data_IF_969513152761
#
_entry.id   IF_969513152761
#
_cell.length_a   1.000
_cell.length_b   1.000
_cell.length_c   1.000
_cell.angle_alpha   90.00
_cell.angle_beta   90.00
_cell.angle_gamma   90.00
#
_symmetry.space_group_name_H-M   'P 1'
#
loop_
_entity.id
_entity.type
_entity.pdbx_description
1 polymer ?
#
# COMPACT_ATOMS: atom_id res chain seq x y z
N UNK A 1 5.35 -70.79 0.57
CA UNK A 1 6.34 -70.06 0.18
C UNK A 1 6.72 -69.23 -1.25
N UNK A 2 6.03 -68.27 -1.78
CA UNK A 2 6.59 -68.39 -3.42
C UNK A 2 7.45 -67.20 -3.47
N UNK A 3 8.84 -67.14 -3.76
CA UNK A 3 10.00 -66.43 -4.22
C UNK A 3 9.39 -65.62 -5.37
N UNK A 4 8.77 -64.23 -4.83
CA UNK A 4 8.86 -63.30 -6.09
C UNK A 4 10.23 -63.38 -6.37
N UNK A 5 10.61 -63.12 -8.00
CA UNK A 5 11.14 -63.06 -9.19
C UNK A 5 11.53 -61.45 -9.32
N UNK A 6 12.30 -61.11 -9.18
CA UNK A 6 12.70 -59.33 -9.28
C UNK A 6 13.15 -59.31 -10.86
N UNK A 7 12.29 -59.08 -11.65
CA UNK A 7 12.78 -58.81 -13.43
C UNK A 7 14.25 -57.68 -12.73
N UNK A 8 14.97 -58.17 -13.69
CA UNK A 8 15.97 -56.79 -14.06
C UNK A 8 15.67 -56.29 -15.54
N UNK A 9 15.62 -55.23 -15.27
CA UNK A 9 15.44 -54.51 -16.94
C UNK A 9 16.84 -54.98 -17.57
N UNK A 10 16.34 -55.10 -18.96
CA UNK A 10 17.62 -55.25 -19.63
C UNK A 10 18.44 -54.07 -19.81
N UNK A 11 19.59 -54.54 -20.15
CA UNK A 11 20.92 -53.41 -19.99
C UNK A 11 20.23 -52.59 -21.97
N UNK A 12 19.76 -53.12 -22.82
CA UNK A 12 18.94 -52.44 -23.74
C UNK A 12 17.96 -51.61 -23.20
N UNK A 13 16.92 -51.65 -22.27
CA UNK A 13 16.06 -50.84 -21.73
C UNK A 13 16.60 -49.82 -20.89
N UNK A 14 17.49 -50.29 -20.18
CA UNK A 14 18.39 -48.93 -19.45
C UNK A 14 18.90 -47.79 -20.08
N UNK A 15 19.83 -48.33 -21.32
CA UNK A 15 20.32 -47.64 -22.42
C UNK A 15 19.26 -46.38 -23.11
N UNK A 16 18.36 -47.07 -23.53
CA UNK A 16 16.94 -46.32 -23.52
C UNK A 16 16.87 -45.49 -22.83
N UNK A 17 16.14 -45.64 -21.79
CA UNK A 17 15.56 -44.42 -20.63
C UNK A 17 16.39 -43.81 -20.33
N UNK A 18 17.98 -43.86 -20.41
CA UNK A 18 19.09 -43.11 -19.97
C UNK A 18 19.16 -41.64 -21.13
N UNK A 19 19.00 -42.65 -22.54
CA UNK A 19 18.98 -42.06 -23.95
C UNK A 19 18.07 -41.11 -24.14
N UNK A 20 16.63 -41.03 -23.84
CA UNK A 20 14.98 -40.60 -23.36
C UNK A 20 15.30 -39.16 -22.48
N UNK A 21 16.17 -39.78 -21.54
CA UNK A 21 16.03 -38.54 -20.43
C UNK A 21 17.11 -37.66 -20.73
N UNK A 22 18.42 -37.82 -21.38
CA UNK A 22 19.51 -36.65 -21.74
C UNK A 22 18.80 -36.01 -23.13
N UNK A 23 17.91 -36.77 -23.43
CA UNK A 23 17.25 -35.52 -24.49
C UNK A 23 16.17 -34.51 -24.08
N UNK A 24 15.53 -35.47 -23.39
CA UNK A 24 14.68 -34.28 -22.57
C UNK A 24 15.28 -33.35 -21.88
N UNK A 25 16.72 -33.93 -21.20
CA UNK A 25 16.97 -32.45 -20.32
C UNK A 25 17.50 -31.70 -21.34
N UNK A 26 18.32 -31.79 -22.89
CA UNK A 26 18.88 -31.66 -23.82
C UNK A 26 17.96 -30.13 -24.26
N UNK A 27 16.55 -31.10 -24.64
CA UNK A 27 15.48 -30.14 -25.08
C UNK A 27 15.04 -29.53 -24.09
N UNK A 28 14.74 -29.03 -22.89
CA UNK A 28 14.59 -28.20 -21.88
C UNK A 28 15.66 -27.32 -21.43
N UNK A 29 17.27 -27.51 -21.69
CA UNK A 29 17.83 -26.59 -21.51
C UNK A 29 17.58 -25.41 -22.76
N UNK A 30 17.24 -26.28 -24.20
CA UNK A 30 17.78 -25.83 -25.49
C UNK A 30 16.02 -24.81 -25.49
N UNK A 31 15.06 -25.16 -24.85
CA UNK A 31 13.91 -24.01 -24.34
C UNK A 31 14.23 -23.23 -23.40
N UNK A 32 14.72 -23.22 -22.65
CA UNK A 32 15.52 -22.50 -21.33
C UNK A 32 16.50 -21.42 -22.34
N UNK A 33 17.49 -21.73 -22.89
CA UNK A 33 18.11 -20.66 -23.26
C UNK A 33 17.61 -20.05 -24.54
N UNK A 34 16.35 -20.54 -25.23
CA UNK A 34 15.55 -20.05 -26.46
C UNK A 34 14.45 -19.18 -25.72
N UNK A 35 14.24 -19.37 -24.38
CA UNK A 35 13.41 -18.41 -23.51
C UNK A 35 14.17 -17.21 -22.77
N UNK A 36 15.22 -17.58 -22.32
CA UNK A 36 16.14 -16.97 -21.49
C UNK A 36 16.87 -15.81 -21.87
N UNK A 37 16.81 -15.23 -22.53
CA UNK A 37 17.80 -14.33 -23.09
C UNK A 37 17.79 -12.74 -24.64
N UNK A 38 17.50 -13.75 -25.30
CA UNK A 38 17.33 -13.51 -26.75
C UNK A 38 15.80 -12.80 -27.20
N UNK A 39 15.15 -13.21 -26.67
CA UNK A 39 13.55 -12.06 -26.77
C UNK A 39 12.99 -11.28 -26.22
N UNK A 40 13.60 -11.26 -24.90
CA UNK A 40 13.43 -9.42 -24.18
C UNK A 40 14.28 -8.83 -25.02
N UNK A 41 15.59 -8.91 -25.36
CA UNK A 41 16.48 -8.08 -25.58
C UNK A 41 15.71 -7.34 -27.31
N UNK A 42 15.39 -8.31 -27.97
CA UNK A 42 14.91 -8.26 -29.38
C UNK A 42 13.76 -7.43 -29.11
N UNK A 43 12.65 -7.79 -28.00
CA UNK A 43 11.47 -6.94 -27.70
C UNK A 43 12.07 -5.63 -27.80
N UNK A 44 13.07 -5.72 -26.61
CA UNK A 44 13.55 -4.22 -25.87
C UNK A 44 14.63 -3.32 -27.19
N UNK A 45 14.86 -4.07 -27.91
CA UNK A 45 15.32 -3.40 -29.15
C UNK A 45 14.17 -2.85 -29.81
N UNK A 46 13.51 -3.35 -30.30
CA UNK A 46 12.42 -2.56 -31.48
C UNK A 46 11.60 -1.93 -30.90
N UNK A 47 11.47 -2.22 -29.49
CA UNK A 47 10.50 -1.13 -29.05
C UNK A 47 11.19 0.69 -29.01
N UNK A 48 12.95 0.69 -28.53
CA UNK A 48 13.71 1.76 -28.19
C UNK A 48 13.74 2.28 -29.87
N UNK A 49 13.59 1.42 -31.01
CA UNK A 49 13.68 1.64 -32.08
C UNK A 49 12.22 2.27 -32.40
N UNK A 50 11.27 2.42 -32.41
CA UNK A 50 10.07 2.87 -32.57
C UNK A 50 10.11 4.31 -31.67
N UNK A 51 10.55 4.28 -30.28
CA UNK A 51 10.46 5.47 -29.69
C UNK A 51 11.42 6.30 -30.38
N UNK A 52 12.61 6.46 -30.70
CA UNK A 52 13.53 7.24 -31.62
C UNK A 52 12.84 7.70 -32.79
N UNK A 53 12.03 6.98 -33.47
CA UNK A 53 11.45 7.89 -35.08
C UNK A 53 10.20 8.90 -34.12
N UNK A 54 9.94 8.94 -33.41
CA UNK A 54 8.82 9.86 -32.69
C UNK A 54 9.60 10.98 -31.99
N UNK A 55 10.73 11.29 -31.81
CA UNK A 55 10.99 12.85 -31.40
C UNK A 55 10.84 14.12 -31.95
N UNK A 56 10.25 15.09 -31.51
CA UNK A 56 9.65 16.29 -32.12
C UNK A 56 10.65 17.03 -32.80
N UNK A 57 10.72 17.93 -34.03
CA UNK A 57 11.63 18.17 -34.66
C UNK A 57 11.26 19.95 -33.62
N UNK A 58 12.20 20.26 -33.29
CA UNK A 58 12.53 22.03 -32.50
C UNK A 58 12.26 22.34 -33.79
N UNK A 59 10.87 23.44 -33.47
CA UNK A 59 10.62 24.91 -34.01
C UNK A 59 10.88 25.55 -33.46
N UNK A 60 11.86 26.62 -33.77
CA UNK A 60 12.46 27.93 -32.72
C UNK A 60 11.56 28.73 -32.45
N UNK A 61 11.54 29.07 -31.84
CA UNK A 61 9.51 30.24 -30.82
C UNK A 61 10.89 31.43 -30.84
N UNK A 62 10.03 32.42 -31.32
CA UNK A 62 10.39 33.85 -31.22
C UNK A 62 10.67 34.63 -29.95
N UNK A 63 11.73 35.43 -29.68
CA UNK A 63 11.89 35.96 -28.70
C UNK A 63 11.30 36.96 -28.43
N UNK A 64 10.91 37.62 -27.42
CA UNK A 64 9.41 38.26 -27.16
C UNK A 64 10.66 39.66 -26.59
N UNK A 65 10.31 40.65 -27.74
CA UNK A 65 10.50 42.07 -26.98
C UNK A 65 10.24 42.52 -25.90
N UNK A 66 11.16 42.80 -25.21
CA UNK A 66 10.25 43.39 -23.73
C UNK A 66 10.64 45.33 -23.84
N UNK A 67 9.28 46.15 -24.22
CA UNK A 67 9.51 47.21 -24.05
C UNK A 67 9.33 47.75 -22.44
N UNK A 68 9.70 49.05 -22.27
CA UNK A 68 9.94 49.48 -20.69
C UNK A 68 8.18 50.00 -20.92
N UNK A 69 7.84 49.23 -19.51
CA UNK A 69 6.54 49.74 -19.11
C UNK A 69 6.91 50.97 -17.88
N UNK A 70 6.42 52.09 -18.06
CA UNK A 70 6.18 53.11 -16.72
C UNK A 70 5.64 52.73 -15.70
N UNK A 71 6.05 53.23 -14.91
CA UNK A 71 5.48 52.77 -13.14
C UNK A 71 4.15 53.76 -12.83
N UNK A 72 2.95 53.46 -13.18
CA UNK A 72 2.00 54.22 -12.11
C UNK A 72 1.75 54.16 -10.77
N UNK A 73 1.82 55.26 -10.04
CA UNK A 73 1.57 55.57 -8.91
C UNK A 73 0.21 54.69 -8.15
N UNK A 74 0.95 54.59 -6.77
CA UNK A 74 -0.14 53.59 -5.92
C UNK A 74 -1.49 53.86 -5.58
N UNK A 75 -2.11 53.04 -5.71
CA UNK A 75 -3.75 53.29 -5.98
C UNK A 75 -3.94 52.03 -4.74
N UNK A 76 -4.78 52.81 -3.92
CA UNK A 76 -5.36 51.56 -2.87
C UNK A 76 -6.06 50.31 -3.06
N UNK A 77 -5.36 49.10 -2.80
CA UNK A 77 -5.77 47.69 -2.89
C UNK A 77 -7.15 47.76 -2.31
N UNK A 78 -8.28 47.36 -3.08
CA UNK A 78 -9.46 47.09 -2.80
C UNK A 78 -9.33 45.55 -1.98
N UNK A 79 -9.92 45.78 -0.83
CA UNK A 79 -10.53 44.37 0.36
C UNK A 79 -11.41 43.35 -0.52
N UNK A 80 -10.25 42.26 -0.49
CA UNK A 80 -10.66 40.85 -1.13
C UNK A 80 -12.43 40.49 -0.76
N UNK A 81 -12.82 40.37 -1.35
CA UNK A 81 -14.19 39.99 -0.88
C UNK A 81 -14.18 38.57 -1.63
N UNK A 82 -14.99 37.97 -0.35
CA UNK A 82 -14.81 36.05 -0.10
C UNK A 82 -14.73 35.61 -1.42
N UNK A 83 -13.62 35.20 -1.97
CA UNK A 83 -14.12 33.72 -3.08
C UNK A 83 -15.29 32.97 -2.85
N UNK A 84 -16.09 33.06 -3.68
CA UNK A 84 -17.19 32.42 -3.39
C UNK A 84 -16.75 30.47 -3.85
N UNK A 85 -17.06 29.52 -2.82
CA UNK A 85 -16.59 27.99 -2.92
C UNK A 85 -16.85 27.84 -4.60
N UNK A 86 -16.53 27.09 -5.58
CA UNK A 86 -16.87 27.12 -6.87
C UNK A 86 -18.01 25.74 -6.78
N UNK A 87 -19.05 26.43 -7.49
CA UNK A 87 -19.85 25.42 -8.05
C UNK A 87 -19.80 24.22 -8.41
N UNK A 88 -20.01 23.25 -7.59
CA UNK A 88 -19.50 21.67 -8.64
C UNK A 88 -20.22 21.53 -10.25
N UNK A 89 -19.48 21.73 -10.85
CA UNK A 89 -19.60 21.39 -11.97
C UNK A 89 -20.54 20.45 -12.21
N UNK A 90 -21.89 19.93 -13.12
CA UNK A 90 -22.37 19.05 -13.26
C UNK A 90 -21.48 17.58 -13.75
N UNK A 91 -21.66 16.88 -12.60
CA UNK A 91 -21.33 15.19 -13.59
C UNK A 91 -19.72 15.09 -12.75
N UNK A 92 -18.88 15.92 -11.97
CA UNK A 92 -17.87 15.96 -11.10
C UNK A 92 -18.47 15.84 -9.70
N UNK A 93 -17.93 14.40 -9.40
CA UNK A 93 -17.82 14.80 -8.07
C UNK A 93 -16.31 14.27 -7.50
N UNK A 94 -15.86 15.02 -6.83
CA UNK A 94 -14.83 15.21 -5.55
C UNK A 94 -14.57 14.59 -4.02
N UNK A 95 -13.74 13.74 -3.88
CA UNK A 95 -13.81 13.03 -2.70
C UNK A 95 -11.96 13.26 -2.23
N UNK A 96 -12.02 13.04 -1.01
CA UNK A 96 -10.89 13.07 -0.22
C UNK A 96 -10.37 11.52 0.19
N UNK A 97 -9.01 10.64 -0.30
CA UNK A 97 -8.53 9.89 0.40
C UNK A 97 -7.11 9.96 1.64
N UNK A 98 -7.59 9.89 2.49
CA UNK A 98 -6.63 9.90 3.61
C UNK A 98 -5.30 8.22 3.53
N UNK A 99 -4.36 8.10 3.41
CA UNK A 99 -3.91 6.81 3.62
C UNK A 99 -2.57 7.07 5.12
N UNK A 100 -2.64 5.96 5.68
CA UNK A 100 -1.02 6.00 6.48
C UNK A 100 -0.42 4.48 6.91
N UNK A 101 0.91 4.50 6.81
CA UNK A 101 1.28 3.15 6.62
C UNK A 101 0.85 1.97 7.56
N UNK A 102 1.99 1.30 7.92
CA UNK A 102 1.74 -0.10 8.98
C UNK A 102 1.23 0.60 9.95
N UNK A 103 0.31 -0.78 11.07
CA UNK A 103 -0.25 -0.27 12.09
C UNK A 103 0.50 -1.74 12.88
N UNK A 104 1.84 -1.81 13.56
CA UNK A 104 1.92 -2.81 14.01
C UNK A 104 2.56 -2.61 15.82
N UNK A 105 1.43 -3.30 16.60
CA UNK A 105 1.11 -2.97 18.24
C UNK A 105 2.18 -4.20 19.22
N UNK A 106 3.13 -4.47 18.84
CA UNK A 106 3.97 -5.31 19.70
C UNK A 106 3.77 -5.04 20.89
N UNK A 107 4.12 -5.67 21.67
CA UNK A 107 4.57 -5.75 23.48
C UNK A 107 5.00 -4.33 23.80
N UNK A 108 5.40 -3.76 23.67
CA UNK A 108 6.02 -2.38 24.09
C UNK A 108 4.99 -1.42 23.57
N UNK A 109 4.69 -1.06 22.34
CA UNK A 109 3.22 -0.68 21.79
C UNK A 109 2.10 -0.66 22.74
N UNK A 110 1.74 -1.80 22.95
CA UNK A 110 0.64 -1.99 24.10
C UNK A 110 1.11 -1.96 25.60
N UNK A 111 1.85 -1.60 26.17
CA UNK A 111 2.35 -1.38 27.27
C UNK A 111 2.41 -0.30 27.47
N UNK A 112 2.65 0.94 26.58
CA UNK A 112 2.62 2.28 26.12
C UNK A 112 1.22 2.61 26.21
N UNK A 113 0.02 2.10 25.65
CA UNK A 113 -0.54 2.28 26.01
C UNK A 113 -1.70 1.79 27.29
N UNK A 114 -0.76 1.15 27.82
CA UNK A 114 -1.76 0.36 28.75
C UNK A 114 -2.05 1.59 30.36
N UNK A 115 -3.35 1.33 30.64
CA UNK A 115 -3.34 2.42 31.56
C UNK A 115 -3.85 1.83 33.09
N UNK A 116 -3.89 2.19 34.42
CA UNK A 116 -4.31 1.71 35.44
C UNK A 116 -5.89 1.08 35.36
N UNK A 117 -5.67 -0.24 35.84
CA UNK A 117 -6.87 -1.29 35.67
C UNK A 117 -7.41 -1.76 34.91
N UNK A 118 -5.99 -2.17 33.52
CA UNK A 118 -5.61 -2.88 32.57
C UNK A 118 -6.53 -2.62 31.36
N UNK A 119 -7.14 -1.26 31.39
CA UNK A 119 -7.40 -1.04 29.97
C UNK A 119 -6.34 -0.09 29.15
N UNK A 120 -6.51 -0.06 27.94
CA UNK A 120 -5.70 0.17 26.59
C UNK A 120 -6.09 1.66 26.13
N UNK A 121 -5.01 2.58 26.19
CA UNK A 121 -5.67 3.80 25.26
C UNK A 121 -4.50 4.03 23.95
N UNK A 122 -4.83 3.53 23.17
CA UNK A 122 -4.50 3.47 22.19
C UNK A 122 -4.58 5.03 21.43
N UNK A 123 -5.16 5.60 21.62
CA UNK A 123 -5.56 6.91 20.83
C UNK A 123 -4.22 8.18 21.49
N UNK A 124 -3.54 7.61 22.65
CA UNK A 124 -2.78 8.42 23.09
C UNK A 124 -1.39 8.40 22.55
N UNK A 125 -1.69 6.90 21.80
CA UNK A 125 -0.04 6.89 20.62
C UNK A 125 -0.44 7.08 19.25
N UNK A 126 -1.81 7.12 18.79
CA UNK A 126 -1.85 7.87 17.40
C UNK A 126 -2.98 9.05 17.12
N UNK A 127 -2.70 9.98 18.27
CA UNK A 127 -3.96 11.13 18.55
C UNK A 127 -3.12 12.14 17.33
N UNK A 128 -1.59 12.49 17.49
CA UNK A 128 -0.74 13.14 16.06
C UNK A 128 -0.98 12.96 14.68
N UNK A 129 -1.71 12.04 14.20
CA UNK A 129 -2.70 11.62 13.15
C UNK A 129 -4.17 11.87 12.57
N UNK A 130 -5.08 12.14 13.65
CA UNK A 130 -6.52 11.79 14.07
C UNK A 130 -6.63 12.80 12.85
N UNK A 131 -6.39 14.55 13.04
CA UNK A 131 -6.68 15.17 12.25
C UNK A 131 -6.36 15.20 10.71
N UNK A 132 -5.55 14.26 10.09
CA UNK A 132 -4.73 14.03 9.23
C UNK A 132 -5.71 13.07 8.50
N UNK A 133 -6.17 11.53 9.40
CA UNK A 133 -7.21 10.85 8.70
C UNK A 133 -8.37 11.45 8.68
N UNK A 134 -9.45 12.10 9.72
CA UNK A 134 -10.45 12.45 10.26
C UNK A 134 -10.50 13.80 8.99
N UNK A 135 -10.15 14.31 8.33
CA UNK A 135 -10.66 15.06 7.71
C UNK A 135 -10.69 14.65 6.29
N UNK A 136 -10.35 13.81 6.29
CA UNK A 136 -10.41 12.75 4.66
C UNK A 136 -11.95 12.15 4.51
N UNK A 137 -12.51 11.84 3.33
CA UNK A 137 -14.11 11.41 3.04
C UNK A 137 -13.87 9.80 2.75
N UNK A 138 -12.45 9.04 2.66
CA UNK A 138 -12.05 8.00 3.22
C UNK A 138 -10.83 8.06 3.83
N UNK A 139 -10.34 7.18 4.68
CA UNK A 139 -9.25 7.12 5.50
C UNK A 139 -9.16 5.66 5.92
N UNK A 140 -7.61 5.19 5.03
CA UNK A 140 -7.12 3.54 5.29
C UNK A 140 -5.80 3.65 5.66
N UNK A 141 -5.66 2.50 6.42
CA UNK A 141 -4.83 2.20 7.03
C UNK A 141 -4.15 0.57 6.98
N UNK A 142 -3.01 0.40 6.83
CA UNK A 142 -2.79 -1.33 6.99
C UNK A 142 -2.49 -1.91 8.41
N UNK A 143 -3.51 -3.10 8.83
CA UNK A 143 -3.27 -3.79 9.85
C UNK A 143 -2.30 -4.65 10.24
N UNK A 144 -1.29 -4.68 10.87
CA UNK A 144 -0.12 -5.70 11.04
C UNK A 144 -0.30 -6.60 11.93
N UNK A 145 -1.16 -6.90 12.68
CA UNK A 145 -1.31 -7.64 14.02
C UNK A 145 -3.13 -7.81 14.27
N UNK A 146 -2.94 -9.02 14.57
CA UNK A 146 -4.37 -9.75 15.25
C UNK A 146 -5.50 -9.14 16.40
N UNK A 147 -6.71 -8.99 16.47
CA UNK A 147 -6.94 -8.57 17.29
C UNK A 147 -7.82 -9.30 18.15
N UNK A 148 -7.40 -10.42 18.50
CA UNK A 148 -7.83 -11.83 18.61
C UNK A 148 -7.93 -12.25 20.39
N UNK A 149 -7.38 -10.71 21.32
CA UNK A 149 -7.39 -10.53 22.28
C UNK A 149 -6.69 -11.54 23.16
N UNK A 150 -6.56 -11.69 24.72
CA UNK A 150 -5.84 -12.40 25.69
C UNK A 150 -5.91 -13.45 25.61
N UNK A 151 -6.89 -14.06 24.81
CA UNK A 151 -6.98 -15.76 25.28
C UNK A 151 -6.26 -16.46 24.06
N UNK A 152 -6.33 -15.80 23.16
CA UNK A 152 -5.01 -16.21 22.14
C UNK A 152 -3.80 -15.93 21.99
N UNK A 153 -3.68 -15.34 23.17
CA UNK A 153 -1.74 -15.08 23.86
C UNK A 153 -1.29 -13.80 22.52
N UNK A 154 -0.70 -12.53 23.31
CA UNK A 154 -0.60 -11.58 22.95
C UNK A 154 0.77 -11.72 21.76
N UNK A 155 1.71 -11.91 22.49
CA UNK A 155 2.65 -12.32 21.51
C UNK A 155 3.05 -11.10 20.54
N UNK A 156 3.53 -10.77 19.53
CA UNK A 156 3.75 -9.34 19.16
C UNK A 156 2.63 -9.57 18.25
N UNK A 157 2.46 -10.30 17.43
CA UNK A 157 1.17 -9.81 16.24
C UNK A 157 -0.16 -9.89 16.77
N UNK A 158 -0.51 -9.40 18.15
CA UNK A 158 -1.76 -9.84 18.45
C UNK A 158 -1.82 -9.02 19.68
N UNK A 159 -2.75 -8.29 20.09
CA UNK A 159 -3.09 -6.88 20.42
C UNK A 159 -4.54 -6.88 21.49
N UNK A 160 -5.10 -5.90 21.87
CA UNK A 160 -6.05 -5.88 22.35
C UNK A 160 -7.39 -5.27 21.44
N UNK A 161 -8.73 -5.23 21.39
CA UNK A 161 -9.42 -4.77 20.53
C UNK A 161 -9.24 -3.04 20.41
N UNK A 162 -9.47 -2.46 21.39
CA UNK A 162 -8.81 -1.19 21.64
C UNK A 162 -8.34 -0.54 20.77
N UNK A 163 -7.60 -1.13 20.31
CA UNK A 163 -6.56 -0.20 19.07
C UNK A 163 -7.57 0.07 17.86
N UNK A 164 -8.72 -0.85 18.26
CA UNK A 164 -9.70 -0.91 16.88
C UNK A 164 -10.49 0.77 17.04
N UNK A 165 -10.95 1.34 18.46
CA UNK A 165 -11.12 1.96 18.89
C UNK A 165 -10.31 3.38 18.45
N UNK A 166 -9.78 3.06 18.81
CA UNK A 166 -8.72 4.63 18.74
C UNK A 166 -8.31 4.72 16.97
N UNK A 167 -8.34 3.62 16.15
CA UNK A 167 -7.97 3.80 14.97
C UNK A 167 -9.29 4.52 14.32
N UNK A 168 -10.32 4.24 14.73
CA UNK A 168 -12.26 4.52 14.41
C UNK A 168 -11.54 5.92 14.96
N UNK A 169 -11.43 6.27 16.15
CA UNK A 169 -11.48 7.86 16.73
C UNK A 169 -10.51 8.76 15.71
N UNK A 170 -9.46 8.04 15.52
CA UNK A 170 -8.79 8.66 14.27
C UNK A 170 -9.59 9.04 13.09
N UNK A 171 -10.53 8.70 12.97
CA UNK A 171 -11.54 8.89 11.12
C UNK A 171 -11.16 7.94 10.57
N UNK A 172 -10.69 6.63 11.03
CA UNK A 172 -9.70 5.46 9.91
C UNK A 172 -11.18 4.54 9.70
N UNK A 173 -11.84 4.27 8.06
CA UNK A 173 -13.04 3.56 7.70
C UNK A 173 -12.70 2.13 7.26
N UNK A 174 -11.67 1.97 6.94
CA UNK A 174 -10.72 0.76 6.17
C UNK A 174 -9.87 0.24 6.68
N UNK A 175 -9.70 -0.80 7.02
CA UNK A 175 -8.48 -1.46 7.49
C UNK A 175 -7.63 -2.53 6.30
N UNK A 176 -6.58 -2.67 5.79
CA UNK A 176 -6.40 -3.40 4.83
C UNK A 176 -5.33 -4.87 6.18
N UNK A 177 -6.38 -6.07 5.72
CA UNK A 177 -5.79 -6.99 6.78
C UNK A 177 -4.71 -7.99 5.72
N UNK A 178 -4.62 -8.03 4.37
CA UNK A 178 -3.84 -8.56 3.74
C UNK A 178 -2.28 -8.66 4.16
N UNK A 179 -2.02 -9.45 5.32
CA UNK A 179 -0.66 -8.94 5.59
C UNK A 179 0.20 -10.67 5.90
N UNK A 180 1.13 -10.13 5.89
CA UNK A 180 2.11 -11.96 6.84
C UNK A 180 1.06 -12.25 8.02
N UNK A 181 0.98 -11.10 8.90
CA UNK A 181 0.29 -11.43 10.02
C UNK A 181 -1.28 -11.98 9.55
N UNK A 182 -1.80 -12.07 9.24
CA UNK A 182 -3.27 -11.92 9.33
C UNK A 182 -3.67 -13.36 9.54
N UNK A 183 -3.08 -14.02 9.71
CA UNK A 183 -3.08 -15.63 10.43
C UNK A 183 -2.07 -16.13 11.73
N UNK A 184 -1.64 -14.86 12.02
CA UNK A 184 -0.78 -15.12 13.06
C UNK A 184 -1.20 -16.19 13.94
N UNK A 185 -2.42 -16.26 14.34
CA UNK A 185 -3.07 -16.94 15.13
C UNK A 185 -4.08 -17.52 15.00
N UNK A 186 -3.94 -18.34 13.46
CA UNK A 186 -4.61 -19.14 13.34
C UNK A 186 -5.90 -18.40 12.67
N UNK A 187 -6.77 -19.53 12.00
CA UNK A 187 -8.44 -18.76 11.55
C UNK A 187 -9.08 -18.09 12.18
N UNK A 188 -9.42 -19.06 13.46
CA UNK A 188 -10.15 -18.30 14.72
C UNK A 188 -9.30 -17.13 15.35
N UNK A 189 -8.09 -16.65 15.05
CA UNK A 189 -7.68 -15.44 15.35
C UNK A 189 -8.18 -14.42 14.74
N UNK A 190 -8.64 -14.28 13.29
CA UNK A 190 -8.92 -13.86 12.24
C UNK A 190 -9.83 -13.47 12.22
N UNK A 191 -10.70 -14.84 12.68
CA UNK A 191 -12.31 -14.73 12.46
C UNK A 191 -12.71 -13.59 13.95
N UNK A 192 -11.97 -13.74 15.21
CA UNK A 192 -12.25 -12.98 15.72
C UNK A 192 -11.83 -11.17 15.84
N UNK A 193 -11.04 -11.11 14.99
CA UNK A 193 -10.37 -9.94 14.50
C UNK A 193 -11.54 -8.93 13.56
N UNK A 194 -12.25 -10.15 12.70
CA UNK A 194 -13.03 -9.59 11.84
C UNK A 194 -14.46 -9.22 12.55
N UNK A 195 -14.99 -10.34 13.65
CA UNK A 195 -15.76 -9.78 14.55
C UNK A 195 -15.40 -8.70 15.34
N UNK A 196 -14.30 -8.40 16.01
CA UNK A 196 -14.05 -7.05 16.40
C UNK A 196 -14.02 -5.73 15.12
N UNK A 197 -13.94 -5.22 14.08
CA UNK A 197 -13.50 -4.84 13.20
C UNK A 197 -15.31 -4.37 12.76
N UNK A 198 -16.21 -5.72 12.36
CA UNK A 198 -17.65 -5.65 12.71
C UNK A 198 -18.53 -4.79 13.29
N UNK A 199 -18.22 -5.02 14.68
CA UNK A 199 -18.46 -4.68 15.56
C UNK A 199 -18.75 -2.87 15.80
N UNK A 200 -17.42 -2.52 15.48
CA UNK A 200 -16.85 -0.94 14.81
C UNK A 200 -17.31 -0.40 14.20
N UNK A 201 -17.59 -0.85 12.86
CA UNK A 201 -18.46 -0.70 11.85
C UNK A 201 -16.86 -0.48 10.56
N UNK A 202 -15.73 -0.91 11.32
CA UNK A 202 -14.55 -0.77 10.55
C UNK A 202 -14.34 -1.20 9.14
N UNK A 203 -14.49 -1.40 8.01
CA UNK A 203 -14.81 -1.74 6.86
C UNK A 203 -12.95 -2.46 7.01
N UNK A 204 -12.85 -3.67 6.16
CA UNK A 204 -12.02 -4.48 6.31
C UNK A 204 -11.56 -5.44 4.90
N UNK A 205 -10.28 -5.15 4.11
CA UNK A 205 -10.21 -5.86 2.52
C UNK A 205 -8.86 -6.58 2.63
N UNK A 206 -8.97 -7.38 2.04
CA UNK A 206 -7.65 -8.81 1.56
C UNK A 206 -8.06 -9.83 2.42
N UNK A 207 -9.09 -10.02 3.11
CA UNK A 207 -9.34 -11.38 3.23
C UNK A 207 -10.74 -11.38 3.01
N UNK A 208 -10.99 -13.10 3.27
CA UNK A 208 -12.53 -13.21 2.31
C UNK A 208 -13.01 -14.72 3.27
N UNK A 209 -13.19 -14.78 4.27
CA UNK A 209 -13.31 -16.12 5.21
C UNK A 209 -14.55 -16.81 4.28
N UNK A 210 -14.95 -17.07 3.78
CA UNK A 210 -15.99 -17.98 3.32
C UNK A 210 -16.10 -17.70 1.62
N UNK A 211 -15.33 -17.14 0.78
CA UNK A 211 -15.53 -16.92 -0.61
C UNK A 211 -14.66 -17.31 -1.04
N UNK A 212 -14.70 -18.28 -2.23
CA UNK A 212 -13.26 -18.56 -2.77
C UNK A 212 -12.80 -17.64 -4.17
N UNK A 213 -13.72 -16.47 -4.52
CA UNK A 213 -13.79 -15.61 -5.69
C UNK A 213 -13.53 -14.24 -4.28
N UNK A 214 -12.37 -13.91 -3.82
CA UNK A 214 -12.04 -12.73 -3.36
C UNK A 214 -12.73 -11.49 -4.10
N UNK A 215 -13.15 -10.87 -3.39
CA UNK A 215 -14.34 -9.93 -3.87
C UNK A 215 -13.26 -8.25 -3.42
N UNK A 216 -13.89 -7.34 -4.48
CA UNK A 216 -13.16 -5.79 -3.53
C UNK A 216 -14.11 -5.52 -2.52
N UNK A 217 -13.37 -4.96 -1.55
CA UNK A 217 -14.49 -4.53 -0.23
C UNK A 217 -15.06 -3.48 -0.91
N UNK A 218 -16.78 -2.79 -1.49
CA UNK A 218 -16.89 -1.92 -2.26
C UNK A 218 -17.85 -0.98 -0.98
N UNK A 219 -17.07 0.40 -1.03
CA UNK A 219 -17.97 1.75 -0.71
C UNK A 219 -18.12 2.63 -1.34
N UNK A 220 -19.07 3.51 -0.67
CA UNK A 220 -19.62 4.19 -1.58
C UNK A 220 -19.23 5.74 -0.86
N UNK A 221 -18.93 6.74 -1.09
CA UNK A 221 -18.10 8.08 -0.66
C UNK A 221 -18.89 8.59 -1.60
N UNK A 222 -19.39 9.62 -1.02
CA UNK A 222 -20.08 10.78 -1.84
C UNK A 222 -20.56 10.65 -2.79
N UNK A 223 -21.44 9.16 -3.10
CA UNK A 223 -21.84 8.62 -4.45
C UNK A 223 -21.20 8.20 -4.97
N UNK A 224 -19.48 8.08 -4.99
CA UNK A 224 -18.28 7.22 -5.92
C UNK A 224 -18.58 5.93 -5.44
N UNK A 225 -18.79 4.95 -5.96
CA UNK A 225 -18.39 3.46 -5.97
C UNK A 225 -16.96 3.24 -5.94
N UNK A 226 -16.43 3.35 -4.85
CA UNK A 226 -15.22 2.90 -4.40
C UNK A 226 -14.56 1.72 -3.78
N UNK A 227 -14.33 0.71 -4.98
CA UNK A 227 -13.53 -0.51 -4.64
C UNK A 227 -12.27 -0.57 -4.00
N UNK A 228 -11.87 -1.41 -3.03
CA UNK A 228 -10.74 -1.92 -2.79
C UNK A 228 -9.93 -2.54 -2.32
N UNK A 229 -8.72 -2.92 -2.67
CA UNK A 229 -8.50 -4.24 -2.95
C UNK A 229 -7.31 -4.38 -2.13
N UNK A 230 -6.95 -5.81 -1.26
CA UNK A 230 -5.61 -5.49 -0.33
C UNK A 230 -5.10 -7.29 -0.39
N UNK A 231 -3.45 -7.08 -0.88
CA UNK A 231 -3.15 -8.30 -1.46
C UNK A 231 -1.77 -8.24 -0.72
N UNK A 232 -1.06 -10.06 -0.06
CA UNK A 232 -0.15 -10.38 0.72
C UNK A 232 0.85 -10.84 -0.38
N UNK A 233 2.20 -10.61 0.19
CA UNK A 233 3.24 -11.32 -0.57
C UNK A 233 3.25 -12.64 0.05
N UNK A 234 2.53 -13.27 0.88
CA UNK A 234 2.79 -14.36 1.69
C UNK A 234 2.19 -14.51 2.85
N UNK A 235 2.54 -15.15 3.85
CA UNK A 235 2.00 -15.16 5.58
C UNK A 235 3.58 -15.66 5.78
N UNK A 236 3.38 -15.32 7.12
CA UNK A 236 4.16 -15.73 7.91
C UNK A 236 4.59 -16.83 8.29
N UNK A 237 5.49 -17.32 8.86
CA UNK A 237 6.05 -19.10 9.00
C UNK A 237 5.06 -19.35 10.45
N UNK A 238 5.07 -18.17 11.25
CA UNK A 238 3.65 -18.74 12.33
C UNK A 238 2.37 -18.88 11.78
N UNK A 239 1.82 -18.06 10.68
CA UNK A 239 0.95 -18.29 10.08
C UNK A 239 0.86 -19.49 9.31
N UNK A 240 1.53 -19.90 8.77
CA UNK A 240 1.86 -21.18 8.05
C UNK A 240 1.61 -22.55 9.08
N UNK A 241 2.25 -21.98 10.15
CA UNK A 241 2.29 -23.15 11.17
C UNK A 241 0.64 -23.30 11.61
N UNK A 242 -0.02 -21.88 12.18
CA UNK A 242 -1.04 -22.53 12.64
C UNK A 242 -2.43 -22.83 11.17
N UNK A 243 -1.92 -22.78 10.16
CA UNK A 243 -3.05 -23.26 9.11
C UNK A 243 -2.62 -24.16 7.97
N UNK A 244 -1.71 -25.16 8.51
CA UNK A 244 -1.25 -26.30 8.39
C UNK A 244 -1.56 -27.20 7.56
N UNK A 245 -2.58 -27.72 8.14
CA UNK A 245 -4.21 -28.12 8.02
C UNK A 245 -5.28 -28.01 7.83
N UNK A 246 -5.18 -26.71 7.17
CA UNK A 246 -6.40 -25.98 6.84
C UNK A 246 -6.21 -24.85 5.92
N UNK A 247 -7.26 -25.15 4.23
CA UNK A 247 -6.60 -24.84 2.91
C UNK A 247 -7.91 -23.69 2.87
N UNK A 248 -8.63 -23.45 3.96
CA UNK A 248 -9.41 -22.34 3.67
C UNK A 248 -9.17 -21.21 2.75
N UNK A 249 -8.11 -21.11 2.18
CA UNK A 249 -7.99 -20.08 0.97
C UNK A 249 -8.44 -18.44 1.56
N UNK A 250 -8.38 -18.09 2.76
CA UNK A 250 -9.30 -16.58 2.86
C UNK A 250 -8.39 -15.57 2.76
N UNK A 251 -6.96 -15.24 2.61
CA UNK A 251 -6.32 -14.50 1.99
C UNK A 251 -5.61 -14.43 0.99
N UNK A 252 -5.82 -13.26 0.46
CA UNK A 252 -5.81 -12.45 -0.75
C UNK A 252 -4.19 -12.49 -1.16
N UNK A 253 -3.60 -13.23 -2.21
CA UNK A 253 -1.97 -13.34 -2.42
C UNK A 253 -1.92 -12.52 -3.52
N UNK A 254 -0.56 -12.35 -3.63
CA UNK A 254 0.33 -11.28 -4.59
C UNK A 254 0.14 -12.72 -5.60
N UNK A 255 -0.73 -12.35 -7.04
CA UNK A 255 -0.77 -13.16 -8.10
C UNK A 255 -1.00 -11.51 -9.05
N UNK A 256 -0.22 -11.44 -10.33
CA UNK A 256 -0.07 -10.05 -10.46
C UNK A 256 -1.47 -10.32 -11.77
N UNK A 257 -1.42 -11.95 -11.92
CA UNK A 257 -2.91 -12.11 -13.04
C UNK A 257 -4.06 -12.19 -12.68
N UNK A 258 -4.33 -12.37 -11.44
CA UNK A 258 -5.54 -12.29 -10.59
C UNK A 258 -6.20 -11.53 -10.09
N UNK A 259 -4.30 -10.24 -9.61
CA UNK A 259 -4.82 -8.94 -9.38
C UNK A 259 -5.40 -8.33 -10.56
N UNK A 260 -4.89 -8.34 -11.44
CA UNK A 260 -5.61 -7.76 -12.79
C UNK A 260 -6.66 -7.97 -13.05
N UNK A 261 -6.76 -9.32 -12.84
CA UNK A 261 -8.85 -10.12 -13.17
C UNK A 261 -9.76 -9.01 -11.87
N UNK A 262 -9.10 -9.42 -10.66
CA UNK A 262 -10.11 -8.58 -9.63
C UNK A 262 -10.07 -6.93 -9.92
N UNK A 263 -9.31 -6.34 -10.56
CA UNK A 263 -9.36 -5.08 -10.78
C UNK A 263 -10.71 -4.76 -11.71
N UNK A 264 -10.61 -5.61 -13.03
CA UNK A 264 -11.38 -5.43 -14.14
C UNK A 264 -12.79 -6.11 -13.52
N UNK A 265 -12.67 -7.10 -12.49
CA UNK A 265 -14.01 -7.55 -12.40
C UNK A 265 -15.05 -6.11 -11.33
N UNK A 266 -13.69 -5.71 -10.32
CA UNK A 266 -14.46 -4.45 -9.56
C UNK A 266 -15.20 -3.35 -10.35
N UNK A 267 -14.41 -3.24 -11.15
CA UNK A 267 -14.65 -1.92 -12.67
C UNK A 267 -16.01 -2.59 -12.88
N UNK A 268 -16.30 -4.48 -13.58
CA UNK A 268 -17.67 -4.90 -14.03
C UNK A 268 -18.38 -4.64 -12.76
N UNK A 269 -18.27 -5.08 -11.70
CA UNK A 269 -19.33 -4.88 -10.53
C UNK A 269 -19.69 -3.52 -10.30
N UNK A 270 -18.79 -2.23 -10.82
CA UNK A 270 -19.63 -0.77 -10.59
C UNK A 270 -18.60 -0.29 -10.48
N UNK A 271 -17.64 -0.44 -9.80
CA UNK A 271 -16.81 0.38 -8.75
C UNK A 271 -16.46 1.81 -10.01
N UNK A 272 -16.43 2.95 -9.34
CA UNK A 272 -15.81 3.79 -10.17
C UNK A 272 -14.80 4.59 -9.98
N UNK A 273 -13.64 3.93 -9.00
CA UNK A 273 -12.37 4.36 -8.52
C UNK A 273 -11.98 2.47 -7.87
N UNK A 274 -10.67 2.65 -8.47
CA UNK A 274 -10.47 1.19 -7.55
C UNK A 274 -9.15 1.52 -7.12
N UNK A 275 -8.85 1.00 -5.92
CA UNK A 275 -7.62 1.10 -4.78
C UNK A 275 -6.87 0.01 -4.48
N UNK A 276 -5.74 -0.40 -4.50
CA UNK A 276 -5.26 -1.79 -4.29
C UNK A 276 -4.07 -1.38 -3.44
N UNK A 277 -4.02 -2.27 -2.55
CA UNK A 277 -3.09 -1.92 -1.09
C UNK A 277 -2.24 -3.36 -1.28
N UNK A 278 -1.16 -3.38 -1.44
CA UNK A 278 -0.08 -4.41 -1.49
C UNK A 278 0.68 -4.48 -0.78
N UNK A 279 0.29 -5.60 0.06
CA UNK A 279 1.96 -5.88 1.03
C UNK A 279 3.02 -6.71 0.49
N UNK A 280 3.63 -5.73 0.00
CA UNK A 280 4.89 -6.33 -1.19
C UNK A 280 6.15 -5.56 -0.63
N UNK A 281 7.59 -5.96 -1.65
CA UNK A 281 8.66 -5.27 -1.70
C UNK A 281 9.37 -6.41 -0.50
N UNK A 282 10.92 -5.93 -0.07
CA UNK A 282 11.58 -5.99 0.92
C UNK A 282 11.32 -5.34 2.23
N UNK A 283 11.07 -6.55 3.46
CA UNK A 283 11.20 -5.47 4.59
C UNK A 283 12.58 -4.63 4.69
N UNK A 284 12.83 -3.22 5.60
CA UNK A 284 13.94 -2.60 6.19
C UNK A 284 14.85 -2.29 4.46
N UNK A 285 14.10 -1.82 3.10
CA UNK A 285 14.45 -1.33 2.21
C UNK A 285 14.07 -0.15 1.76
N UNK A 286 14.88 0.99 1.23
CA UNK A 286 13.91 2.35 1.42
C UNK A 286 14.32 2.32 -0.64
N UNK A 287 14.83 1.85 -1.62
CA UNK A 287 14.95 1.09 -2.64
C UNK A 287 14.03 -0.02 -2.97
N UNK A 288 12.88 0.74 -4.09
CA UNK A 288 11.61 0.06 -4.50
C UNK A 288 12.60 -1.23 -5.62
N UNK A 289 12.17 -2.29 -5.82
CA UNK A 289 12.65 -3.57 -6.06
C UNK A 289 11.74 -3.39 -8.22
N UNK A 290 12.27 -3.73 -8.65
CA UNK A 290 12.29 -3.29 -10.68
C UNK A 290 10.80 -4.61 -10.22
N UNK A 291 10.67 -5.73 -9.75
CA UNK A 291 9.85 -6.67 -9.27
C UNK A 291 8.47 -6.20 -9.22
N UNK A 292 8.69 -4.80 -8.17
CA UNK A 292 7.15 -3.78 -7.47
C UNK A 292 7.01 -3.17 -8.55
N UNK A 293 7.68 -2.40 -9.02
CA UNK A 293 7.52 -1.39 -9.95
C UNK A 293 7.04 -2.09 -11.39
N UNK A 294 7.39 -3.36 -11.85
CA UNK A 294 6.77 -3.91 -13.02
C UNK A 294 5.10 -4.32 -12.19
N UNK A 295 4.79 -5.03 -11.57
CA UNK A 295 3.82 -5.39 -11.11
C UNK A 295 3.05 -4.11 -10.73
N UNK A 296 3.46 -2.63 -10.19
CA UNK A 296 2.75 -1.24 -10.16
C UNK A 296 1.88 -1.23 -11.60
N UNK A 297 2.87 -1.11 -12.04
CA UNK A 297 2.69 -0.88 -13.96
C UNK A 297 1.55 -1.61 -14.13
N UNK A 298 1.88 -3.06 -14.05
CA UNK A 298 0.45 -3.94 -14.57
C UNK A 298 -0.61 -3.73 -13.83
N UNK A 299 -0.99 -3.58 -12.43
CA UNK A 299 -2.20 -2.99 -12.13
C UNK A 299 -2.49 -1.71 -12.37
N UNK A 300 -2.03 -0.72 -12.91
CA UNK A 300 -2.48 0.44 -13.72
C UNK A 300 -2.89 0.11 -14.99
N UNK A 301 -1.90 -0.63 -15.60
CA UNK A 301 -2.62 -0.93 -17.00
C UNK A 301 -4.13 -1.65 -16.50
N UNK A 302 -4.07 -2.72 -15.56
CA UNK A 302 -5.65 -3.15 -15.70
C UNK A 302 -6.61 -2.36 -15.07
N UNK A 303 -6.51 -1.00 -14.58
CA UNK A 303 -7.47 -0.35 -14.01
C UNK A 303 -7.28 0.18 -12.82
N UNK A 304 -6.41 -0.14 -11.75
CA UNK A 304 -6.26 0.54 -10.80
C UNK A 304 -5.72 2.16 -11.00
N UNK A 305 -6.56 2.62 -9.87
CA UNK A 305 -6.72 4.73 -9.87
C UNK A 305 -5.61 4.97 -8.63
N UNK A 306 -5.41 3.89 -7.84
CA UNK A 306 -4.90 4.91 -7.06
C UNK A 306 -4.08 2.90 -5.98
N UNK A 307 -2.74 2.71 -6.08
CA UNK A 307 -1.88 2.13 -5.02
C UNK A 307 -1.04 2.35 -3.87
N UNK A 308 -1.47 1.71 -2.95
CA UNK A 308 -0.77 2.27 -1.72
C UNK A 308 -0.21 0.96 -0.87
N UNK A 309 1.17 0.96 -1.51
CA UNK A 309 1.89 -0.32 -0.79
C UNK A 309 2.01 0.07 0.77
N UNK A 310 2.33 -1.44 1.62
CA UNK A 310 3.27 -1.40 2.63
C UNK A 310 4.08 -2.83 2.89
N UNK A 311 4.65 -3.40 4.13
CA UNK A 311 5.41 -4.39 4.31
C UNK A 311 7.26 -4.03 4.42
N UNK A 312 7.30 -2.53 3.33
CA UNK A 312 8.96 -2.17 3.53
C UNK A 312 9.24 -1.69 4.79
N UNK A 313 8.27 -1.49 5.67
CA UNK A 313 8.33 -0.93 7.46
C UNK A 313 9.14 0.75 7.03
N UNK A 314 9.61 0.72 6.01
CA UNK A 314 10.38 2.67 5.73
C UNK A 314 9.42 3.13 4.29
N UNK A 315 9.40 4.18 4.22
CA UNK A 315 8.75 4.80 3.40
C UNK A 315 9.80 4.84 1.92
N UNK A 316 8.57 4.53 0.71
CA UNK A 316 9.39 4.41 -0.51
C UNK A 316 8.95 5.27 -1.16
N UNK A 317 9.16 5.43 -2.83
CA UNK A 317 8.46 6.38 -3.99
C UNK A 317 7.82 6.65 -3.71
N UNK A 318 7.25 7.61 -4.57
CA UNK A 318 5.63 8.40 -5.34
C UNK A 318 5.95 8.17 -6.63
N UNK A 319 4.80 8.10 -7.32
CA UNK A 319 5.24 8.05 -8.75
C UNK A 319 4.04 7.82 -9.23
N UNK A 320 3.69 9.34 -10.29
CA UNK A 320 2.09 8.73 -11.28
C UNK A 320 3.08 8.01 -12.71
N UNK A 321 2.08 7.31 -12.63
CA UNK A 321 2.18 6.20 -13.72
C UNK A 321 1.23 6.06 -14.87
N UNK A 322 1.23 6.41 -16.20
CA UNK A 322 0.32 7.33 -17.27
C UNK A 322 0.00 5.68 -17.77
N UNK A 323 -1.24 5.52 -18.19
CA UNK A 323 -1.14 4.03 -19.07
C UNK A 323 -2.10 4.48 -19.79
N UNK A 324 -1.97 3.87 -21.67
CA UNK A 324 -3.41 3.76 -22.36
C UNK A 324 -3.72 2.66 -22.28
N UNK A 325 -4.87 2.58 -22.06
CA UNK A 325 -5.54 0.99 -21.76
C UNK A 325 -6.54 0.93 -23.08
N UNK A 326 -7.37 -0.36 -23.13
CA UNK A 326 -7.88 -0.67 -24.33
C UNK A 326 -8.95 0.22 -25.17
N UNK A 327 -9.38 1.23 -24.69
CA UNK A 327 -10.55 2.17 -25.21
C UNK A 327 -9.60 3.16 -25.57
N UNK A 328 -8.28 3.43 -25.25
CA UNK A 328 -7.23 4.25 -26.24
C UNK A 328 -7.06 5.52 -25.26
N UNK A 329 -7.84 5.42 -24.50
CA UNK A 329 -7.37 6.86 -23.47
C UNK A 329 -6.57 6.91 -22.38
N UNK A 330 -5.81 7.58 -21.83
CA UNK A 330 -4.77 7.70 -21.01
C UNK A 330 -4.97 8.00 -19.80
N UNK A 331 -4.72 7.03 -19.12
CA UNK A 331 -4.97 7.17 -17.45
C UNK A 331 -3.84 7.47 -16.64
N UNK A 332 -4.10 7.95 -15.47
CA UNK A 332 -3.01 8.16 -14.07
C UNK A 332 -3.82 7.50 -13.32
N UNK A 333 -2.45 6.61 -12.99
CA UNK A 333 -2.62 5.73 -11.53
C UNK A 333 -1.23 6.64 -10.50
N UNK A 334 -2.15 6.75 -8.96
CA UNK A 334 -1.19 7.33 -7.87
C UNK A 334 -0.65 6.10 -7.53
N UNK A 335 0.65 6.00 -7.55
CA UNK A 335 1.44 4.96 -7.08
C UNK A 335 2.49 5.38 -5.56
N UNK A 336 1.96 5.20 -4.69
CA UNK A 336 2.89 5.67 -3.12
C UNK A 336 3.82 3.81 -2.94
N UNK A 337 4.88 3.36 -2.95
CA UNK A 337 5.37 2.12 -2.76
C UNK A 337 5.45 1.84 -1.66
N UNK A 338 5.32 2.70 -1.02
CA UNK A 338 5.52 2.38 0.71
C UNK A 338 5.30 3.61 1.64
N UNK A 339 4.32 3.01 2.83
CA UNK A 339 3.98 4.28 3.62
C UNK A 339 5.08 4.25 4.42
N UNK A 340 5.39 3.70 4.61
CA UNK A 340 6.21 3.11 5.73
C UNK A 340 5.36 2.31 7.79
N UNK A 341 5.80 2.97 8.72
CA UNK A 341 5.13 2.31 9.50
C UNK A 341 4.14 3.96 10.30
N UNK A 342 2.76 3.47 10.52
CA UNK A 342 2.17 4.34 11.17
C UNK A 342 2.43 4.19 12.98
N UNK A 343 2.74 2.89 13.29
CA UNK A 343 2.59 2.45 14.78
C UNK A 343 4.07 1.23 14.60
N UNK A 344 4.88 1.57 15.51
CA UNK A 344 5.65 0.19 15.87
C UNK A 344 6.56 0.69 16.88
N UNK A 345 7.34 -0.35 17.38
CA UNK A 345 8.33 -0.41 18.56
C UNK A 345 9.94 -0.65 17.97
N UNK A 346 9.64 -0.32 16.43
CA UNK A 346 11.07 -0.20 15.88
C UNK A 346 12.05 0.86 16.05
N UNK A 347 13.23 0.89 16.24
CA UNK A 347 14.05 1.50 16.74
C UNK A 347 15.11 2.42 15.33
N UNK A 348 15.56 1.88 14.43
CA UNK A 348 15.99 2.25 13.61
C UNK A 348 15.54 3.50 13.20
N UNK A 349 15.96 4.62 12.78
CA UNK A 349 15.61 6.21 12.00
C UNK A 349 14.88 5.57 10.92
N UNK A 350 15.12 4.56 10.26
CA UNK A 350 14.19 4.06 8.76
C UNK A 350 13.08 4.31 9.53
N UNK A 351 12.58 3.10 10.15
CA UNK A 351 11.46 2.32 10.91
C UNK A 351 10.75 3.17 11.33
N UNK A 352 11.18 4.51 12.27
CA UNK A 352 10.71 5.26 12.91
C UNK A 352 10.37 6.85 12.24
N UNK A 353 10.29 6.54 10.70
CA UNK A 353 9.60 7.44 9.63
C UNK A 353 8.63 6.90 8.66
N UNK A 354 7.47 7.47 8.88
CA UNK A 354 6.70 6.85 7.97
C UNK A 354 6.03 8.36 7.03
N UNK A 355 5.20 8.24 6.10
CA UNK A 355 4.29 9.07 5.70
C UNK A 355 2.75 8.82 5.79
N UNK A 356 1.60 9.72 6.17
CA UNK A 356 0.65 9.71 5.85
C UNK A 356 0.56 10.39 4.24
N UNK A 357 -0.50 9.67 3.45
CA UNK A 357 -0.96 10.87 2.36
C UNK A 357 -2.19 11.41 2.10
N UNK A 358 -2.54 12.36 1.66
CA UNK A 358 -4.14 12.77 1.64
C UNK A 358 -4.38 13.51 -0.41
N UNK A 359 -5.35 12.74 -0.46
CA UNK A 359 -4.87 12.49 -2.66
C UNK A 359 -6.75 12.99 -2.34
N UNK A 360 -6.68 13.88 -3.27
CA UNK A 360 -8.06 14.37 -3.78
C UNK A 360 -8.40 13.12 -5.17
N UNK A 361 -9.59 12.63 -5.13
CA UNK A 361 -10.02 12.24 -6.09
C UNK A 361 -11.23 13.07 -7.35
N UNK A 362 -11.04 13.10 -8.11
CA UNK A 362 -12.17 13.77 -8.90
C UNK A 362 -12.81 12.49 -10.18
N UNK A 363 -14.34 12.09 -9.60
CA UNK A 363 -14.76 11.42 -10.91
C UNK A 363 -15.41 12.39 -11.33
N UNK A 364 -16.02 11.96 -12.90
CA UNK A 364 -16.51 12.03 -14.07
C UNK A 364 -17.22 11.63 -14.00
N UNK A 365 -18.48 11.55 -14.15
CA UNK A 365 -19.80 10.55 -14.31
C UNK A 365 -20.25 10.56 -15.79
N UNK A 366 -19.75 11.85 -16.39
CA UNK A 366 -20.53 11.82 -18.14
C UNK A 366 -19.02 10.76 -18.58
N UNK A 367 -17.85 10.66 -18.13
CA UNK A 367 -16.83 10.16 -18.96
C UNK A 367 -16.13 8.45 -18.22
N UNK A 368 -17.17 8.59 -17.25
CA UNK A 368 -16.92 7.40 -16.31
C UNK A 368 -15.15 6.98 -15.50
N UNK A 369 -14.98 8.22 -15.22
CA UNK A 369 -13.44 8.37 -15.05
C UNK A 369 -12.80 9.24 -14.30
N UNK A 370 -11.78 8.34 -13.13
CA UNK A 370 -11.36 8.89 -11.77
C UNK A 370 -10.21 9.92 -12.33
N UNK A 371 -9.50 11.51 -11.97
CA UNK A 371 -8.49 11.86 -12.28
C UNK A 371 -7.99 11.93 -10.80
N UNK A 372 -6.90 11.56 -10.48
CA UNK A 372 -6.17 11.73 -9.47
C UNK A 372 -5.50 13.46 -9.12
N UNK A 373 -6.29 14.19 -8.28
CA UNK A 373 -5.90 15.35 -8.16
C UNK A 373 -4.72 15.80 -7.16
N UNK A 374 -4.81 16.44 -6.57
CA UNK A 374 -3.45 17.43 -5.19
C UNK A 374 -3.71 16.30 -4.73
N UNK A 375 -2.00 16.10 -4.29
CA UNK A 375 -1.51 14.95 -3.43
C UNK A 375 -0.82 15.84 -2.21
N UNK A 376 -1.36 15.64 -0.98
CA UNK A 376 -0.90 16.11 0.06
C UNK A 376 0.15 14.97 0.68
N UNK A 377 1.87 15.12 1.36
CA UNK A 377 2.27 14.08 1.66
C UNK A 377 2.86 14.44 3.12
N UNK A 378 2.52 13.71 4.15
CA UNK A 378 3.03 14.58 5.73
C UNK A 378 3.90 13.58 5.96
N UNK A 379 5.08 13.95 6.40
CA UNK A 379 6.04 12.68 7.10
C UNK A 379 5.61 12.26 8.26
N UNK A 380 5.46 11.75 9.25
CA UNK A 380 5.62 10.84 10.50
C UNK A 380 6.51 10.57 11.01
N UNK A 381 6.63 11.25 11.88
CA UNK A 381 7.83 10.53 13.18
C UNK A 381 7.09 9.79 14.79
N UNK A 382 7.79 8.54 14.84
CA UNK A 382 7.42 7.90 16.08
C UNK A 382 8.29 7.86 17.26
N UNK A 383 8.21 8.92 17.94
CA UNK A 383 8.50 8.98 18.87
C UNK A 383 8.76 8.31 19.68
N UNK A 384 9.23 8.25 20.88
CA UNK A 384 9.55 7.25 22.00
C UNK A 384 10.22 7.62 23.29
N UNK A 385 9.77 8.01 24.27
CA UNK A 385 10.24 8.73 25.52
C UNK A 385 10.10 7.43 26.37
N UNK A 386 11.51 7.74 27.64
CA UNK A 386 11.07 6.88 28.93
C UNK A 386 10.12 7.72 29.82
N UNK A 387 9.10 6.96 30.21
CA UNK A 387 8.84 7.92 31.30
C UNK A 387 7.97 6.17 32.90
N UNK A 388 8.90 7.27 33.86
CA UNK A 388 7.75 6.40 34.62
C UNK A 388 8.84 4.22 34.48
N UNK A 389 9.52 4.58 33.91
CA UNK A 389 9.97 3.28 33.60
C UNK A 389 9.39 2.71 32.30
N UNK A 390 8.76 3.17 31.91
CA UNK A 390 8.07 2.46 31.10
C UNK A 390 8.39 3.50 29.47
N UNK A 391 8.43 2.61 28.31
CA UNK A 391 8.44 3.73 26.80
C UNK A 391 6.86 3.60 26.72
N UNK A 392 7.17 5.55 26.22
CA UNK A 392 5.71 6.06 26.11
C UNK A 392 6.18 6.75 24.54
N UNK A 393 5.25 6.09 23.43
CA UNK A 393 5.11 5.96 21.74
C UNK A 393 4.47 6.86 21.66
N UNK A 394 4.23 7.86 20.62
CA UNK A 394 3.41 8.45 19.80
C UNK A 394 3.64 9.11 18.31
N UNK A 395 3.36 8.51 17.42
CA UNK A 395 2.92 9.32 16.62
C UNK A 395 2.90 10.79 16.43
N UNK A 396 3.86 11.42 15.59
CA UNK A 396 3.88 13.10 15.62
C UNK A 396 3.87 13.12 14.06
N UNK A 397 2.64 14.40 13.23
CA UNK A 397 3.71 15.07 12.28
C UNK A 397 4.69 16.09 12.49
N UNK A 398 5.77 15.13 11.58
CA UNK A 398 6.93 15.94 11.65
C UNK A 398 7.37 17.38 11.56
N UNK A 399 6.47 17.60 10.91
CA UNK A 399 5.95 19.30 10.53
C UNK A 399 4.90 20.00 11.21
N UNK A 400 4.45 19.09 12.12
CA UNK A 400 3.67 20.31 13.26
C UNK A 400 4.79 20.67 14.15
N UNK A 401 4.62 21.94 14.38
CA UNK A 401 5.73 22.74 15.21
C UNK A 401 5.28 22.42 16.66
N UNK A 402 3.70 22.03 16.90
CA UNK A 402 3.32 22.35 18.17
C UNK A 402 3.43 21.41 18.62
N UNK A 403 3.37 20.30 18.09
CA UNK A 403 3.39 18.81 18.14
C UNK A 403 4.72 18.70 18.72
N UNK A 404 5.74 18.71 17.83
CA UNK A 404 6.93 18.58 18.25
C UNK A 404 7.97 19.70 19.44
N UNK A 405 7.08 20.82 19.84
CA UNK A 405 7.65 21.56 20.52
C UNK A 405 7.28 20.65 22.59
N UNK A 406 6.99 19.42 22.56
CA UNK A 406 6.05 18.54 23.39
C UNK A 406 7.50 17.42 23.61
N UNK A 407 8.36 17.17 22.43
CA UNK A 407 9.14 16.64 22.40
C UNK A 407 10.63 16.96 22.93
N UNK A 408 11.45 16.20 23.29
CA UNK A 408 12.96 16.52 23.54
C UNK A 408 13.50 16.88 22.83
N UNK A 409 14.59 17.82 22.62
CA UNK A 409 15.81 17.92 21.65
C UNK A 409 15.79 16.82 20.55
N UNK A 410 16.53 16.00 21.39
CA UNK A 410 16.61 14.38 20.82
C UNK A 410 15.70 14.19 19.58
N UNK A 411 14.57 13.76 19.97
CA UNK A 411 13.77 13.53 19.35
C UNK A 411 12.92 14.72 18.25
N UNK A 412 13.32 16.03 18.39
CA UNK A 412 13.06 16.98 17.44
C UNK A 412 14.17 16.74 16.33
N UNK A 413 15.24 16.47 16.75
CA UNK A 413 16.22 16.28 15.47
C UNK A 413 15.90 14.79 14.90
N UNK A 414 15.10 13.55 15.57
CA UNK A 414 14.87 12.71 15.11
C UNK A 414 13.57 12.82 13.87
N UNK A 415 12.59 13.46 14.44
CA UNK A 415 11.84 13.95 13.93
C UNK A 415 12.38 14.71 12.11
N UNK A 416 12.81 15.96 12.70
CA UNK A 416 13.39 16.43 11.33
C UNK A 416 14.19 15.36 10.35
N UNK A 417 14.78 14.67 10.73
CA UNK A 417 15.71 13.66 9.98
C UNK A 417 14.66 12.72 9.25
N UNK A 418 13.24 12.73 9.77
CA UNK A 418 12.35 11.44 9.29
C UNK A 418 11.73 12.47 8.42
N UNK A 419 11.60 14.06 8.21
CA UNK A 419 11.33 14.65 6.97
C UNK A 419 11.81 14.25 6.01
N UNK A 420 13.28 14.89 6.40
CA UNK A 420 14.10 14.47 5.72
C UNK A 420 14.33 13.00 4.32
N UNK A 421 14.05 12.10 5.40
CA UNK A 421 14.18 10.22 4.61
C UNK A 421 12.87 10.13 3.85
N UNK A 422 11.67 11.03 4.31
CA UNK A 422 10.32 10.61 3.55
C UNK A 422 10.68 11.96 2.42
N UNK A 423 10.61 13.36 2.49
CA UNK A 423 11.08 13.99 1.31
C UNK A 423 12.26 13.36 0.09
N UNK A 424 13.34 12.85 0.67
CA UNK A 424 14.27 12.05 -0.30
C UNK A 424 13.46 10.77 -0.86
N UNK A 425 12.87 9.45 -0.02
CA UNK A 425 12.04 8.86 -0.86
C UNK A 425 11.12 9.01 -1.92
N UNK A 426 10.05 10.18 -1.67
CA UNK A 426 9.30 10.49 -2.38
C UNK A 426 10.20 11.38 -4.06
N UNK A 427 10.98 11.72 -4.07
CA UNK A 427 11.45 12.17 -5.20
C UNK A 427 12.12 11.06 -5.59
N UNK A 428 12.30 9.71 -4.66
CA UNK A 428 13.20 8.96 -5.56
C UNK A 428 14.50 9.20 -5.72
N UNK A 429 15.12 10.00 -5.36
CA UNK A 429 16.80 9.62 -4.78
C UNK A 429 17.09 8.84 -3.75
#
# INVERSE_FOLDING_TARGET
>A
MKKRRRSRLSVGTIVMLVLTACVLAATAAFLFLIAGDGVYERAYAAFNLLAETQKPTDVPSPEPTIKPLDTPAATAMPTAEPTAEPTPSPGLTTFTLAAAGTVYAPKAIRESAQESGGHYDFLSVLNGIGDTLSAADLAIVTLETTTAGREKGYGNYNTTPEILDALRACGVDLVALATERALERGYDGLDLTLSELTSRSLAYAGVYPYSENGSATMMNINGVQVAVLAYSYGLSDEGKAQTKNDSRGVLALIDAQKMAQDITRARVDGANVVIVLPHWGTKNRAETPESVRVLANTLAQAGADVILGTHPNVAQGVERIHTVRSDGLTYETVVCYSLGCLMTDARSSENTAGMAVNLTLVYDSNTRRAYPGEMKITPLYIASQRKDGKNVYRVVDAEDEQALSKLTIAEQQSAAQAVLRVRQAVKGE
#
